data_IF_717246926093
#
_entry.id   IF_717246926093
#
_cell.length_a   1.000
_cell.length_b   1.000
_cell.length_c   1.000
_cell.angle_alpha   90.00
_cell.angle_beta   90.00
_cell.angle_gamma   90.00
#
_symmetry.space_group_name_H-M   'P 1'
#
loop_
_entity.id
_entity.type
_entity.pdbx_description
1 polymer ?
#
# COMPACT_ATOMS: atom_id res chain seq x y z
N UNK A 1 35.56 10.81 41.55
CA UNK A 1 35.25 10.90 40.03
C UNK A 1 34.38 9.97 39.47
N UNK A 2 33.37 8.87 39.35
CA UNK A 2 32.44 8.38 38.73
C UNK A 2 32.86 7.86 37.80
N UNK A 3 33.06 7.12 36.94
CA UNK A 3 33.19 6.42 35.77
C UNK A 3 31.72 6.92 35.24
N UNK A 4 31.64 7.58 34.20
CA UNK A 4 30.74 7.52 33.14
C UNK A 4 29.41 6.47 32.53
N UNK A 5 28.29 6.46 33.40
CA UNK A 5 26.95 5.38 32.89
C UNK A 5 26.95 5.45 31.59
N UNK A 6 28.01 4.76 30.36
CA UNK A 6 27.72 4.86 29.45
C UNK A 6 25.71 3.87 29.10
N UNK A 7 25.32 4.95 28.87
CA UNK A 7 23.69 3.92 28.43
C UNK A 7 24.28 3.41 27.72
N UNK A 8 23.80 1.80 27.55
CA UNK A 8 24.09 0.78 26.31
C UNK A 8 23.59 1.25 24.96
N UNK A 9 24.06 0.84 23.96
CA UNK A 9 23.67 1.17 22.27
C UNK A 9 22.27 0.96 22.42
N UNK A 10 21.22 1.57 22.26
CA UNK A 10 20.12 1.32 21.61
C UNK A 10 20.16 0.07 20.67
N UNK A 11 19.51 -0.63 20.92
CA UNK A 11 19.05 -1.86 20.06
C UNK A 11 19.16 -1.71 18.64
N UNK A 12 20.01 -1.86 17.87
CA UNK A 12 19.83 -1.84 16.37
C UNK A 12 18.85 -2.45 15.75
N UNK A 13 17.17 -1.60 15.72
CA UNK A 13 16.31 -2.32 15.13
C UNK A 13 16.47 -2.21 13.86
N UNK A 14 16.27 -3.34 13.10
CA UNK A 14 16.23 -3.98 11.52
C UNK A 14 15.24 -2.88 10.90
N UNK A 15 15.70 -2.00 9.81
CA UNK A 15 15.13 -0.83 9.13
C UNK A 15 13.48 -1.63 8.55
N UNK A 16 13.60 -2.94 8.54
CA UNK A 16 12.92 -3.94 7.64
C UNK A 16 11.40 -4.01 8.98
N UNK A 17 11.91 -4.65 10.24
CA UNK A 17 11.06 -4.53 11.47
C UNK A 17 10.29 -3.06 12.00
N UNK A 18 11.27 -1.97 11.80
CA UNK A 18 10.46 -0.73 11.87
C UNK A 18 9.73 -0.49 10.90
N UNK A 19 10.14 -0.62 9.53
CA UNK A 19 9.07 -0.17 8.65
C UNK A 19 7.62 -1.43 8.43
N UNK A 20 7.75 -2.72 8.96
CA UNK A 20 6.17 -3.20 9.09
C UNK A 20 5.82 -3.21 10.47
N UNK A 21 6.23 -2.95 11.42
CA UNK A 21 5.56 -2.12 12.42
C UNK A 21 5.04 -0.82 12.31
N UNK A 22 5.63 -0.24 12.01
CA UNK A 22 5.09 1.12 11.20
C UNK A 22 3.59 1.08 10.27
N UNK A 23 3.74 0.38 9.29
CA UNK A 23 2.98 0.15 8.49
C UNK A 23 1.65 -0.82 9.08
N UNK A 24 2.02 -1.81 10.27
CA UNK A 24 1.27 -2.59 11.18
C UNK A 24 -0.02 -1.49 11.77
N UNK A 25 1.21 -0.40 12.36
CA UNK A 25 -0.01 0.69 13.37
C UNK A 25 -0.52 1.44 12.65
N UNK A 26 -0.25 1.94 11.07
CA UNK A 26 -1.11 2.68 10.14
C UNK A 26 -2.23 2.29 9.99
N UNK A 27 -2.33 0.61 9.61
CA UNK A 27 -3.29 0.02 9.27
C UNK A 27 -4.54 -0.22 10.56
N UNK A 28 -3.87 -1.09 11.50
CA UNK A 28 -5.04 -0.09 12.85
C UNK A 28 -5.51 0.69 13.52
N UNK A 29 -4.68 1.87 13.00
CA UNK A 29 -5.63 3.42 13.41
C UNK A 29 -6.47 3.41 12.62
N UNK A 30 -6.15 2.84 11.14
CA UNK A 30 -7.30 3.16 9.68
C UNK A 30 -8.64 2.06 10.30
N UNK A 31 -8.57 0.89 10.64
CA UNK A 31 -9.76 -0.06 10.91
C UNK A 31 -10.39 0.78 12.05
N UNK A 32 -9.62 1.18 12.94
CA UNK A 32 -10.27 2.44 14.24
C UNK A 32 -11.18 3.28 13.72
N UNK A 33 -10.79 3.67 12.37
CA UNK A 33 -11.75 4.81 11.64
C UNK A 33 -12.63 4.18 10.81
N UNK A 34 -12.34 3.03 10.77
CA UNK A 34 -13.04 2.20 9.64
C UNK A 34 -14.84 1.68 10.14
N UNK A 35 -14.79 1.79 11.79
CA UNK A 35 -16.07 1.95 12.77
C UNK A 35 -16.53 3.12 12.73
N UNK A 36 -16.05 4.12 12.29
CA UNK A 36 -16.58 5.53 12.27
C UNK A 36 -17.76 5.94 11.14
N UNK A 37 -19.03 6.28 11.87
CA UNK A 37 -20.07 6.49 11.29
C UNK A 37 -20.31 7.44 10.23
N UNK A 38 -19.07 8.24 10.31
CA UNK A 38 -18.95 9.48 9.22
C UNK A 38 -18.85 8.39 7.92
N UNK A 39 -17.99 7.81 8.27
CA UNK A 39 -17.22 6.50 6.79
C UNK A 39 -18.82 6.48 5.54
N UNK A 40 -19.07 5.50 6.14
CA UNK A 40 -20.69 5.37 5.75
C UNK A 40 -21.67 6.46 5.21
N UNK A 41 -22.04 7.63 5.77
CA UNK A 41 -22.94 8.27 5.91
C UNK A 41 -22.92 9.57 4.51
N UNK A 42 -24.47 9.53 4.07
CA UNK A 42 -24.67 10.31 2.92
C UNK A 42 -23.24 11.82 3.05
N UNK A 43 -23.12 12.22 1.63
CA UNK A 43 -21.98 13.66 1.90
C UNK A 43 -22.78 14.89 1.39
N UNK A 44 -22.71 15.66 1.57
CA UNK A 44 -23.05 17.30 0.97
C UNK A 44 -21.75 17.41 0.10
N UNK A 45 -21.85 18.07 -0.97
CA UNK A 45 -20.35 18.40 -1.92
C UNK A 45 -19.27 18.99 -0.95
N UNK A 46 -19.61 19.81 -0.25
CA UNK A 46 -18.75 20.52 0.66
C UNK A 46 -17.44 19.26 1.49
N UNK A 47 -18.61 18.46 2.24
CA UNK A 47 -17.84 17.38 3.20
C UNK A 47 -17.35 16.61 1.92
N UNK A 48 -17.84 15.92 0.84
CA UNK A 48 -17.22 15.32 0.19
C UNK A 48 -15.52 15.30 -0.59
N UNK A 49 -15.51 16.74 -0.56
CA UNK A 49 -14.49 17.30 -1.19
C UNK A 49 -13.02 16.76 -0.22
N UNK A 50 -13.35 17.28 0.97
CA UNK A 50 -12.48 17.06 2.11
C UNK A 50 -12.31 15.81 2.81
N UNK A 51 -13.49 14.90 2.76
CA UNK A 51 -13.28 13.65 2.87
C UNK A 51 -12.36 12.50 2.00
N UNK A 52 -12.89 13.16 0.34
CA UNK A 52 -11.61 12.85 -0.31
C UNK A 52 -10.63 12.77 -0.84
N UNK A 53 -10.15 13.94 -0.43
CA UNK A 53 -8.95 14.12 0.55
C UNK A 53 -8.34 13.39 1.58
N UNK A 54 -8.89 12.96 2.49
CA UNK A 54 -8.95 12.21 3.45
C UNK A 54 -8.24 11.09 3.19
N UNK A 55 -9.20 10.17 2.34
CA UNK A 55 -8.96 9.20 2.05
C UNK A 55 -8.41 8.67 1.39
N UNK A 56 -8.20 9.79 -0.41
CA UNK A 56 -6.82 9.47 -0.77
C UNK A 56 -5.42 9.62 -0.28
N UNK A 57 -5.34 10.29 0.65
CA UNK A 57 -4.33 10.75 1.93
C UNK A 57 -4.11 9.22 2.41
N UNK A 58 -4.64 8.86 3.23
CA UNK A 58 -4.95 7.44 3.60
C UNK A 58 -4.49 6.02 2.99
N UNK A 59 -4.99 5.94 1.63
CA UNK A 59 -4.61 4.85 0.65
C UNK A 59 -3.10 5.60 0.30
N UNK A 60 -2.42 7.08 -0.20
CA UNK A 60 -1.20 7.11 -0.42
C UNK A 60 -0.55 6.92 0.63
N UNK A 61 -0.88 7.13 1.82
CA UNK A 61 0.33 6.40 2.91
C UNK A 61 0.12 5.28 3.22
N UNK A 62 -0.93 4.92 3.10
CA UNK A 62 -0.41 3.26 2.73
C UNK A 62 0.22 2.56 1.82
N UNK A 63 0.59 2.90 0.48
CA UNK A 63 1.21 2.71 -0.75
C UNK A 63 2.81 3.08 -0.17
N UNK A 64 2.89 3.85 0.28
CA UNK A 64 3.95 4.99 0.60
C UNK A 64 4.75 3.87 1.97
N UNK A 65 4.27 3.28 3.01
CA UNK A 65 4.69 2.84 4.24
C UNK A 65 4.96 1.67 3.64
N UNK A 66 4.06 0.38 2.65
CA UNK A 66 4.49 -0.51 1.99
C UNK A 66 6.01 -0.50 1.01
N UNK A 67 5.74 0.68 0.39
CA UNK A 67 6.98 0.95 -0.64
C UNK A 67 8.45 1.36 0.19
N UNK A 68 8.28 1.37 1.38
CA UNK A 68 9.49 1.82 2.11
C UNK A 68 10.02 0.58 3.04
N UNK A 69 8.66 -0.54 3.39
CA UNK A 69 8.80 -1.71 3.68
C UNK A 69 10.05 -2.41 2.71
N UNK A 70 9.40 -2.64 1.77
CA UNK A 70 9.33 -2.76 0.23
C UNK A 70 11.45 -2.34 -0.01
N UNK A 71 11.90 -1.24 0.39
CA UNK A 71 12.70 -0.93 0.12
C UNK A 71 13.91 -1.49 1.23
N UNK A 72 13.65 -1.63 2.64
CA UNK A 72 14.40 -1.85 3.49
C UNK A 72 14.70 -3.56 3.44
N UNK A 73 13.37 -3.90 3.16
CA UNK A 73 13.52 -5.57 2.83
C UNK A 73 14.60 -5.93 1.12
N UNK A 74 14.70 -5.13 0.37
CA UNK A 74 15.28 -5.41 -0.51
C UNK A 74 16.93 -5.03 0.09
N UNK A 75 17.16 -3.83 0.33
CA UNK A 75 18.27 -3.42 1.12
C UNK A 75 18.91 -4.13 1.99
N UNK A 76 18.36 -5.12 2.86
CA UNK A 76 19.07 -6.31 3.61
C UNK A 76 18.61 -7.54 2.92
N UNK A 77 18.31 -7.98 1.92
CA UNK A 77 18.33 -8.87 1.14
C UNK A 77 19.78 -9.07 -0.04
N UNK A 78 20.29 -7.69 0.26
CA UNK A 78 21.80 -7.22 -0.89
C UNK A 78 20.69 -7.01 -2.26
N UNK A 79 19.43 -6.51 -2.73
CA UNK A 79 19.04 -6.19 -3.87
C UNK A 79 19.70 -4.73 -4.37
N UNK A 80 19.83 -4.49 -5.18
CA UNK A 80 19.96 -3.02 -6.04
C UNK A 80 18.76 -2.38 -5.65
N UNK A 81 18.36 -1.23 -4.94
CA UNK A 81 16.90 -0.10 -5.35
C UNK A 81 17.11 0.46 -6.24
N UNK A 82 16.62 0.11 -7.87
CA UNK A 82 16.48 0.12 -9.20
C UNK A 82 15.53 1.64 -9.06
N UNK A 83 16.11 2.88 -9.16
CA UNK A 83 15.24 4.10 -9.47
C UNK A 83 14.21 3.97 -10.46
N UNK A 84 14.12 2.88 -11.22
CA UNK A 84 13.35 2.67 -12.60
C UNK A 84 12.19 1.87 -11.61
N UNK A 85 11.97 1.53 -10.39
CA UNK A 85 10.73 0.87 -9.32
C UNK A 85 10.10 1.67 -9.28
N UNK A 86 9.88 2.87 -9.41
CA UNK A 86 8.32 3.72 -8.76
C UNK A 86 7.51 3.41 -8.78
N UNK A 87 6.67 2.43 -8.81
CA UNK A 87 5.72 2.03 -8.54
C UNK A 87 5.50 0.77 -7.40
N UNK A 88 5.08 0.82 -6.38
CA UNK A 88 4.89 -0.68 -5.72
C UNK A 88 4.69 -2.21 -6.25
N UNK A 89 3.53 -2.59 -6.53
CA UNK A 89 3.08 -2.99 -7.13
C UNK A 89 4.30 -3.94 -8.14
N UNK A 90 5.21 -3.13 -8.69
CA UNK A 90 5.79 -3.44 -9.70
C UNK A 90 7.39 -4.20 -9.13
N UNK A 91 8.08 -3.27 -7.59
CA UNK A 91 8.30 -3.46 -6.38
C UNK A 91 8.23 -4.89 -5.63
N UNK A 92 7.02 -4.85 -5.69
CA UNK A 92 6.34 -5.92 -4.65
C UNK A 92 6.23 -7.77 -5.59
N UNK A 93 5.96 -7.55 -7.50
CA UNK A 93 6.77 -8.41 -8.09
C UNK A 93 7.81 -9.06 -8.18
N UNK A 94 8.61 -8.07 -7.95
CA UNK A 94 10.49 -8.03 -8.18
C UNK A 94 10.85 -9.15 -7.01
N UNK A 95 10.80 -8.30 -6.10
CA UNK A 95 11.12 -8.70 -4.58
C UNK A 95 10.43 -9.83 -3.68
N UNK A 96 8.77 -10.25 -3.82
CA UNK A 96 8.10 -11.24 -3.52
C UNK A 96 7.33 -11.37 -4.23
N UNK A 97 7.79 -12.65 -5.87
CA UNK A 97 6.72 -12.52 -6.59
C UNK A 97 5.41 -13.85 -5.99
N UNK A 98 5.91 -14.23 -4.83
CA UNK A 98 4.60 -14.94 -4.03
C UNK A 98 3.13 -14.08 -4.09
N UNK A 99 3.75 -12.67 -3.75
CA UNK A 99 2.54 -11.35 -3.42
C UNK A 99 2.02 -11.18 -4.79
N UNK A 100 2.67 -11.80 -6.20
CA UNK A 100 2.04 -11.42 -7.21
C UNK A 100 0.42 -11.11 -7.49
N UNK A 101 -0.41 -11.76 -6.54
CA UNK A 101 -1.55 -11.66 -6.35
C UNK A 101 -2.65 -10.55 -6.12
N UNK A 102 -1.51 -9.76 -5.28
CA UNK A 102 -2.04 -8.43 -5.27
C UNK A 102 -1.87 -7.25 -6.34
N UNK A 103 -1.27 -7.58 -7.24
CA UNK A 103 -1.07 -6.76 -8.16
C UNK A 103 -2.30 -5.93 -8.53
N UNK A 104 -3.39 -6.84 -8.86
CA UNK A 104 -4.80 -6.15 -9.90
C UNK A 104 -5.17 -5.38 -8.55
N UNK A 105 -5.19 -5.52 -7.42
CA UNK A 105 -5.82 -4.86 -6.33
C UNK A 105 -5.06 -3.58 -6.19
N UNK A 106 -3.44 -3.79 -5.90
CA UNK A 106 -2.64 -2.81 -6.40
C UNK A 106 -3.16 -1.40 -7.12
N UNK A 107 -2.89 -1.67 -8.17
CA UNK A 107 -3.66 -1.31 -9.38
C UNK A 107 -4.65 -0.54 -9.28
N UNK A 108 -6.01 -1.27 -8.72
CA UNK A 108 -7.23 -0.29 -8.40
C UNK A 108 -6.96 0.34 -7.23
N UNK A 109 -6.08 0.01 -6.25
CA UNK A 109 -5.86 1.24 -5.02
C UNK A 109 -4.94 2.81 -5.30
N UNK A 110 -3.92 2.59 -6.68
CA UNK A 110 -3.50 3.43 -7.77
C UNK A 110 -4.49 4.38 -8.27
N UNK A 111 -5.82 3.45 -8.80
CA UNK A 111 -6.62 4.10 -9.57
C UNK A 111 -7.47 4.36 -8.22
N UNK A 112 -7.74 4.31 -7.26
CA UNK A 112 -8.67 4.86 -6.70
C UNK A 112 -8.40 5.83 -5.91
N UNK A 113 -6.83 5.95 -5.04
CA UNK A 113 -6.11 7.08 -5.02
C UNK A 113 -6.30 8.34 -6.09
N UNK A 114 -6.18 8.24 -6.91
CA UNK A 114 -6.00 8.94 -8.19
C UNK A 114 -7.16 10.08 -8.04
N UNK A 115 -8.62 8.62 -7.73
CA UNK A 115 -9.99 9.30 -8.03
C UNK A 115 -10.02 10.16 -7.13
N UNK A 116 -9.98 10.06 -5.88
CA UNK A 116 -10.10 10.58 -4.54
C UNK A 116 -9.21 11.98 -4.68
N UNK A 117 -7.93 11.98 -4.64
CA UNK A 117 -7.23 13.41 -5.20
C UNK A 117 -7.27 14.46 -5.82
N UNK A 118 -7.77 13.41 -7.21
CA UNK A 118 -7.63 14.70 -7.93
C UNK A 118 -9.12 14.66 -8.78
N UNK A 119 -10.30 13.68 -8.78
CA UNK A 119 -11.26 13.96 -9.07
C UNK A 119 -12.60 14.02 -8.13
N UNK A 120 -12.30 13.89 -6.44
CA UNK A 120 -13.44 14.45 -5.55
C UNK A 120 -14.11 13.06 -5.59
N UNK A 121 -13.00 11.70 -5.87
CA UNK A 121 -13.81 10.97 -5.68
C UNK A 121 -15.06 10.30 -7.09
N UNK A 122 -15.07 11.08 -8.26
CA UNK A 122 -15.68 10.95 -8.97
C UNK A 122 -14.83 9.88 -10.15
N UNK A 123 -15.66 8.65 -10.84
CA UNK A 123 -14.52 7.68 -11.87
C UNK A 123 -14.34 8.56 -12.98
N UNK A 124 -13.40 9.22 -13.04
CA UNK A 124 -13.14 9.87 -14.78
C UNK A 124 -12.17 8.88 -15.52
N UNK A 125 -11.93 8.11 -15.15
CA UNK A 125 -11.11 7.32 -16.06
C UNK A 125 -10.70 5.96 -16.00
N UNK A 126 -10.96 5.26 -17.26
CA UNK A 126 -11.24 3.80 -17.42
C UNK A 126 -10.33 2.87 -17.12
N UNK A 127 -10.49 1.58 -16.90
CA UNK A 127 -9.34 0.65 -16.82
C UNK A 127 -8.73 0.70 -18.48
N UNK A 128 -9.47 0.82 -19.29
CA UNK A 128 -8.87 0.58 -20.71
C UNK A 128 -9.53 1.85 -21.58
N UNK A 129 -8.70 2.57 -22.53
CA UNK A 129 -9.01 3.31 -23.58
C UNK A 129 -10.35 2.97 -24.39
N UNK A 130 -11.13 4.16 -23.80
CA UNK A 130 -12.70 4.07 -24.48
C UNK A 130 -13.47 3.26 -23.74
N UNK A 131 -12.72 2.43 -22.73
CA UNK A 131 -13.79 1.58 -21.70
C UNK A 131 -14.86 2.22 -20.89
N UNK A 132 -15.58 1.94 -20.54
CA UNK A 132 -17.17 2.28 -19.64
C UNK A 132 -17.05 2.18 -18.01
N UNK A 133 -15.79 1.60 -17.82
CA UNK A 133 -15.94 1.48 -15.79
C UNK A 133 -14.28 1.30 -15.36
N UNK A 134 -14.31 1.95 -14.28
CA UNK A 134 -13.11 1.61 -13.30
C UNK A 134 -13.45 1.03 -12.57
N UNK A 135 -11.89 0.19 -12.07
CA UNK A 135 -12.04 -1.17 -11.22
C UNK A 135 -10.91 -0.37 -9.73
N UNK A 136 -11.46 -0.52 -8.80
CA UNK A 136 -11.09 -0.37 -7.52
C UNK A 136 -10.26 -1.55 -6.56
N UNK A 137 -9.47 -1.49 -6.22
CA UNK A 137 -8.63 -1.78 -5.04
C UNK A 137 -9.05 -3.06 -4.44
N UNK A 138 -10.39 -2.94 -3.61
CA UNK A 138 -11.34 -3.37 -2.79
C UNK A 138 -12.48 -4.45 -3.08
N UNK A 139 -13.45 -5.11 -2.74
CA UNK A 139 -14.17 -6.36 -3.13
C UNK A 139 -15.43 -5.45 -3.53
N UNK A 140 -16.09 -5.45 -4.44
CA UNK A 140 -17.82 -5.91 -4.82
C UNK A 140 -18.48 -6.62 -4.24
N UNK A 141 -19.80 -7.08 -4.21
CA UNK A 141 -20.36 -7.56 -4.08
C UNK A 141 -19.49 -9.11 -4.57
N UNK A 142 -20.44 -10.59 -4.11
CA UNK A 142 -19.56 -11.44 -4.53
C UNK A 142 -17.93 -11.57 -5.02
N UNK A 143 -17.17 -11.13 -4.01
CA UNK A 143 -16.03 -11.09 -4.27
C UNK A 143 -14.95 -10.74 -5.73
N UNK A 144 -15.28 -10.58 -6.49
CA UNK A 144 -15.00 -9.36 -7.27
C UNK A 144 -13.95 -7.97 -7.18
N UNK A 145 -13.20 -7.68 -7.42
CA UNK A 145 -13.12 -6.26 -7.69
C UNK A 145 -14.06 -5.48 -7.91
N UNK A 146 -13.98 -4.58 -7.28
CA UNK A 146 -15.48 -3.65 -6.87
C UNK A 146 -15.28 -2.75 -8.93
N UNK A 147 -16.72 -2.44 -9.64
CA UNK A 147 -16.26 -1.71 -10.47
C UNK A 147 -17.03 -0.15 -10.33
N UNK A 148 -16.80 0.86 -11.05
CA UNK A 148 -17.60 1.91 -11.13
C UNK A 148 -17.76 2.10 -12.69
N UNK A 149 -19.31 2.37 -13.11
CA UNK A 149 -19.14 3.36 -14.18
C UNK A 149 -18.60 4.63 -14.17
N UNK A 150 -18.27 4.71 -15.80
CA UNK A 150 -17.39 6.37 -15.66
C UNK A 150 -18.26 7.35 -15.19
N UNK A 151 -18.30 8.77 -14.80
CA UNK A 151 -18.83 9.36 -14.38
C UNK A 151 -19.71 8.97 -12.85
N UNK A 152 -19.65 7.59 -12.20
CA UNK A 152 -20.55 7.62 -11.12
C UNK A 152 -19.51 7.88 -9.69
N UNK A 153 -19.64 8.03 -8.70
CA UNK A 153 -19.02 8.48 -7.36
C UNK A 153 -18.80 7.64 -6.46
N UNK A 154 -17.34 7.43 -6.60
CA UNK A 154 -16.68 6.16 -5.59
C UNK A 154 -17.27 6.52 -4.52
N UNK A 155 -17.35 5.66 -3.58
CA UNK A 155 -17.30 5.53 -1.88
C UNK A 155 -16.48 4.39 -1.40
N UNK A 156 -16.11 4.68 -0.68
CA UNK A 156 -15.15 4.00 0.50
C UNK A 156 -15.95 3.64 1.33
N UNK A 157 -16.69 2.66 1.76
CA UNK A 157 -17.41 2.43 3.26
C UNK A 157 -16.24 1.76 4.41
N UNK A 158 -16.73 1.36 5.45
CA UNK A 158 -16.01 0.93 7.05
C UNK A 158 -15.39 -0.89 5.96
N UNK A 159 -16.20 -1.40 5.89
CA UNK A 159 -16.14 -2.83 5.04
C UNK A 159 -15.08 -2.88 4.14
N UNK A 160 -14.95 -2.50 3.26
CA UNK A 160 -13.66 -2.15 2.29
C UNK A 160 -12.45 -1.36 2.79
N UNK A 161 -12.74 -0.32 3.58
CA UNK A 161 -11.40 0.28 4.19
C UNK A 161 -10.58 -0.88 5.14
N UNK A 162 -11.53 -2.08 5.62
CA UNK A 162 -10.92 -2.86 6.41
C UNK A 162 -10.47 -3.63 5.46
N UNK A 163 -11.05 -4.28 4.71
CA UNK A 163 -10.15 -4.83 3.53
C UNK A 163 -9.08 -4.40 2.65
N UNK A 164 -9.04 -2.94 2.76
CA UNK A 164 -7.85 -2.61 2.64
C UNK A 164 -6.95 -3.04 3.54
N UNK A 165 -7.14 -2.46 4.55
CA UNK A 165 -6.09 -2.67 5.80
C UNK A 165 -5.51 -4.10 5.95
N UNK A 166 -6.68 -5.11 6.01
CA UNK A 166 -5.70 -6.65 5.31
C UNK A 166 -5.13 -6.92 4.42
N UNK A 167 -5.37 -6.37 3.41
CA UNK A 167 -4.25 -6.38 2.14
C UNK A 167 -3.11 -6.23 2.44
N UNK A 168 -2.85 -4.74 2.72
CA UNK A 168 -2.00 -4.28 3.49
C UNK A 168 -0.76 -5.45 4.50
N UNK A 169 -1.51 -5.61 5.14
CA UNK A 169 -0.99 -6.28 6.32
C UNK A 169 -0.62 -7.95 5.90
N UNK A 170 -1.47 -8.21 4.97
CA UNK A 170 -0.82 -9.67 4.26
C UNK A 170 0.56 -9.05 3.31
N UNK A 171 0.36 -8.07 2.87
CA UNK A 171 1.31 -7.63 1.77
C UNK A 171 2.74 -8.57 2.39
N UNK A 172 2.95 -6.93 3.78
CA UNK A 172 3.57 -6.73 4.42
C UNK A 172 4.44 -8.26 5.12
N UNK A 173 3.23 -8.88 5.60
CA UNK A 173 3.35 -10.25 6.11
C UNK A 173 4.31 -11.37 4.93
N UNK A 174 4.10 -11.07 3.81
CA UNK A 174 4.86 -11.73 2.74
C UNK A 174 6.15 -11.74 2.36
N UNK A 175 5.82 -9.21 2.90
CA UNK A 175 7.24 -8.91 2.49
C UNK A 175 8.05 -9.35 3.31
N UNK A 176 7.76 -9.91 4.34
CA UNK A 176 8.65 -9.91 6.11
C UNK A 176 9.10 -11.28 5.89
N UNK A 177 8.61 -12.32 5.57
CA UNK A 177 8.12 -13.70 4.75
C UNK A 177 9.62 -13.92 4.17
N UNK A 178 9.36 -13.33 2.91
CA UNK A 178 10.47 -13.71 1.82
C UNK A 178 11.47 -13.63 2.02
N UNK A 179 12.23 -14.98 1.09
CA UNK A 179 13.41 -15.43 1.80
C UNK A 179 14.71 -14.75 1.08
N UNK A 180 15.46 -14.26 1.84
CA UNK A 180 17.07 -14.04 1.70
C UNK A 180 17.52 -14.95 0.37
N UNK A 181 16.92 -14.54 -0.86
CA UNK A 181 18.13 -14.80 -2.22
C UNK A 181 19.20 -14.30 -2.42
N UNK A 182 20.77 -14.75 -1.38
CA UNK A 182 21.66 -14.58 -1.87
C UNK A 182 22.14 -14.45 -2.97
N UNK A 183 22.36 -13.59 -3.74
CA UNK A 183 22.92 -13.46 -5.47
C UNK A 183 24.27 -14.63 -5.27
N UNK A 184 24.33 -15.71 -5.54
CA UNK A 184 25.07 -16.48 -5.81
C UNK A 184 26.24 -15.90 -6.92
N UNK A 185 27.77 -15.06 -6.30
CA UNK A 185 28.30 -14.29 -6.97
C UNK A 185 28.14 -14.96 -8.73
N UNK A 186 28.29 -14.19 -9.71
CA UNK A 186 28.46 -14.39 -11.22
C UNK A 186 29.85 -13.86 -10.44
N UNK A 187 30.75 -15.02 -10.87
CA UNK A 187 32.25 -15.64 -10.46
C UNK A 187 32.29 -14.93 -12.12
N UNK A 188 33.28 -13.45 -12.04
CA UNK A 188 33.53 -13.31 -13.39
C UNK A 188 34.81 -14.16 -13.80
N UNK A 189 34.85 -15.24 -14.50
CA UNK A 189 35.55 -15.99 -15.05
C UNK A 189 36.31 -15.14 -16.26
N UNK A 190 37.25 -14.70 -15.77
CA UNK A 190 37.98 -13.81 -17.18
C UNK A 190 38.39 -14.64 -18.70
N UNK A 191 38.21 -14.73 -19.45
CA UNK A 191 38.70 -15.06 -20.86
C UNK A 191 39.58 -13.52 -21.08
#
# INVERSE_FOLDING_TARGET
MTPGDAAPPAPDVDPRDAAAATLARATAFLRAQAHQSWLDQPWCDRQRMVRSRVIGNWIGELDRLLHVLLDAAADRAGHPVSTRQRNTANKLVTFCAEASWGMARLDGMARARATFRYTQGAARRADVRGGSHMTVGWSGPGGALRRFRIGERIHLGGNALVEVCDLYDELAAQVVRAPFVQRKGLGHQGI
#
